data_IF_679387399064
#
_entry.id   IF_679387399064
#
_cell.length_a   1.000
_cell.length_b   1.000
_cell.length_c   1.000
_cell.angle_alpha   90.00
_cell.angle_beta   90.00
_cell.angle_gamma   90.00
#
_symmetry.space_group_name_H-M   'P 1'
#
loop_
_entity.id
_entity.type
_entity.pdbx_description
1 polymer ?
#
# COMPACT_ATOMS: atom_id res chain seq x y z
N UNK A 1 19.24 -35.94 6.89
CA UNK A 1 19.53 -36.90 7.76
C UNK A 1 18.99 -36.24 9.28
N UNK A 2 18.23 -36.62 9.96
CA UNK A 2 18.54 -36.30 11.50
C UNK A 2 19.37 -36.72 12.63
N UNK A 3 20.24 -35.66 12.78
CA UNK A 3 21.26 -36.14 13.71
C UNK A 3 20.21 -36.83 15.01
N UNK A 4 20.75 -37.48 15.80
CA UNK A 4 20.14 -38.08 17.05
C UNK A 4 21.25 -37.59 17.90
N UNK A 5 20.68 -37.63 19.33
CA UNK A 5 21.83 -37.26 20.01
C UNK A 5 22.18 -38.32 20.61
N UNK A 6 23.81 -38.65 20.79
CA UNK A 6 24.21 -40.11 21.14
C UNK A 6 24.42 -40.71 22.39
N UNK A 7 23.21 -39.78 23.64
CA UNK A 7 23.24 -39.73 25.03
C UNK A 7 21.84 -39.46 25.36
N UNK A 8 20.77 -39.31 24.38
CA UNK A 8 19.23 -38.98 24.78
C UNK A 8 18.76 -39.57 23.78
N UNK A 9 19.15 -39.76 22.76
CA UNK A 9 17.93 -40.31 21.21
C UNK A 9 16.95 -39.18 21.05
N UNK A 10 17.23 -37.92 21.58
CA UNK A 10 16.38 -36.46 20.93
C UNK A 10 17.07 -35.95 19.55
N UNK A 11 16.08 -35.56 18.83
CA UNK A 11 16.59 -34.77 17.69
C UNK A 11 17.77 -33.60 17.67
N UNK A 12 19.43 -33.48 17.06
CA UNK A 12 20.12 -32.30 17.65
C UNK A 12 19.37 -31.45 16.41
N UNK A 13 18.76 -30.24 17.21
CA UNK A 13 19.12 -29.33 15.60
C UNK A 13 19.99 -28.93 14.78
N UNK A 14 19.93 -28.38 13.35
CA UNK A 14 20.58 -28.89 12.76
C UNK A 14 21.04 -27.42 13.14
N UNK A 15 22.70 -26.96 13.32
CA UNK A 15 23.01 -25.71 13.10
C UNK A 15 22.97 -24.96 11.61
N UNK A 16 22.74 -25.33 10.68
CA UNK A 16 22.29 -24.55 10.03
C UNK A 16 21.01 -24.26 9.92
N UNK A 17 19.87 -24.78 10.51
CA UNK A 17 18.82 -24.37 10.54
C UNK A 17 18.85 -23.70 11.98
N UNK A 18 19.37 -23.55 12.70
CA UNK A 18 19.50 -22.39 14.04
C UNK A 18 19.66 -21.30 13.45
N UNK A 19 20.93 -21.21 13.03
CA UNK A 19 21.16 -19.88 12.37
C UNK A 19 20.40 -19.34 11.31
N UNK A 20 19.75 -20.11 10.10
CA UNK A 20 19.01 -19.44 9.42
C UNK A 20 17.51 -19.05 10.31
N UNK A 21 16.96 -19.68 11.16
CA UNK A 21 16.11 -19.29 12.00
C UNK A 21 16.33 -17.97 12.88
N UNK A 22 18.24 -17.90 13.32
CA UNK A 22 18.18 -16.90 14.24
C UNK A 22 18.84 -15.79 12.94
N UNK A 23 18.76 -15.46 11.84
CA UNK A 23 19.09 -14.28 11.07
C UNK A 23 17.75 -14.29 10.52
N UNK A 24 16.08 -15.08 10.28
CA UNK A 24 14.96 -14.81 10.73
C UNK A 24 14.49 -13.75 11.37
N UNK A 25 14.45 -14.54 13.29
CA UNK A 25 14.56 -13.31 13.62
C UNK A 25 15.28 -11.64 13.94
N UNK A 26 16.20 -11.73 13.61
CA UNK A 26 16.75 -10.44 13.65
C UNK A 26 16.21 -9.59 12.42
N UNK A 27 16.04 -10.20 11.16
CA UNK A 27 15.67 -9.83 10.40
C UNK A 27 14.08 -8.84 10.58
N UNK A 28 13.18 -9.59 10.99
CA UNK A 28 11.88 -9.57 11.61
C UNK A 28 12.15 -8.13 12.25
N UNK A 29 13.49 -8.58 13.79
CA UNK A 29 13.54 -7.45 14.66
C UNK A 29 13.88 -6.23 14.33
N UNK A 30 15.07 -6.22 12.88
CA UNK A 30 15.26 -4.60 12.25
C UNK A 30 13.68 -4.37 11.90
N UNK A 31 13.26 -5.19 10.76
CA UNK A 31 11.60 -4.87 10.46
C UNK A 31 10.69 -3.90 11.52
N UNK A 32 10.35 -4.33 12.95
CA UNK A 32 9.79 -3.36 14.23
C UNK A 32 10.54 -2.55 14.36
N UNK A 33 11.94 -2.44 13.84
CA UNK A 33 12.69 -0.97 14.66
C UNK A 33 12.44 -0.21 13.66
N UNK A 34 12.10 -0.25 12.00
CA UNK A 34 12.00 0.62 10.95
C UNK A 34 10.37 0.74 11.43
N UNK A 35 9.52 0.07 11.71
CA UNK A 35 8.26 0.24 11.90
C UNK A 35 8.56 1.43 13.26
N UNK A 36 8.95 1.06 14.41
CA UNK A 36 8.63 2.24 15.54
C UNK A 36 9.39 3.43 14.91
N UNK A 37 10.90 3.55 14.02
CA UNK A 37 10.81 5.15 13.22
C UNK A 37 10.29 5.33 12.46
N UNK A 38 8.89 5.14 12.37
CA UNK A 38 7.74 5.54 11.13
C UNK A 38 8.37 5.26 9.56
N UNK A 39 9.51 4.44 9.39
CA UNK A 39 9.72 3.74 8.07
C UNK A 39 9.73 2.63 7.74
N UNK A 40 8.10 2.81 7.58
CA UNK A 40 6.85 1.83 7.03
C UNK A 40 7.32 1.26 5.65
N UNK A 41 8.08 2.23 5.04
CA UNK A 41 8.39 1.43 3.39
C UNK A 41 9.63 0.41 3.27
N UNK A 42 10.32 0.70 4.46
CA UNK A 42 12.15 0.27 4.70
C UNK A 42 11.21 -1.26 5.51
N UNK A 43 10.39 -1.42 6.37
CA UNK A 43 9.95 -2.50 7.18
C UNK A 43 9.18 -3.71 5.78
N UNK A 44 8.05 -2.87 5.53
CA UNK A 44 7.68 -3.46 4.52
C UNK A 44 8.21 -4.72 3.35
N UNK A 45 9.33 -3.36 3.03
CA UNK A 45 10.38 -3.92 2.06
C UNK A 45 11.30 -5.00 2.85
N UNK A 46 11.50 -5.15 4.22
CA UNK A 46 12.18 -6.11 4.73
C UNK A 46 11.09 -7.66 5.03
N UNK A 47 9.71 -7.12 5.21
CA UNK A 47 8.86 -7.98 5.58
C UNK A 47 8.40 -9.20 4.53
N UNK A 48 8.13 -8.59 3.10
CA UNK A 48 8.25 -9.02 2.09
C UNK A 48 8.69 -10.33 1.93
N UNK A 49 10.36 -10.58 1.84
CA UNK A 49 10.77 -11.55 1.41
C UNK A 49 10.93 -12.38 2.69
N UNK A 50 10.34 -11.97 3.75
CA UNK A 50 10.50 -13.02 4.96
C UNK A 50 8.57 -13.86 4.56
N UNK A 51 7.84 -13.13 4.24
CA UNK A 51 6.66 -13.83 4.30
C UNK A 51 6.69 -14.75 3.19
N UNK A 52 7.54 -14.95 2.04
CA UNK A 52 7.42 -15.60 0.97
C UNK A 52 8.88 -16.67 1.43
N UNK A 53 9.34 -16.51 2.41
CA UNK A 53 10.23 -18.09 3.39
C UNK A 53 9.25 -18.45 3.70
N UNK A 54 8.83 -17.99 4.83
CA UNK A 54 7.75 -18.37 5.90
C UNK A 54 6.08 -18.05 5.66
N UNK A 55 5.47 -18.50 4.66
CA UNK A 55 4.11 -18.18 4.46
C UNK A 55 3.48 -18.32 5.66
N UNK A 56 3.20 -19.44 6.49
CA UNK A 56 2.38 -19.47 7.31
C UNK A 56 2.32 -18.79 8.84
N UNK A 57 3.80 -18.11 8.65
CA UNK A 57 3.93 -17.02 10.28
C UNK A 57 2.96 -15.85 9.79
N UNK A 58 2.04 -16.09 11.12
CA UNK A 58 0.87 -14.91 11.15
C UNK A 58 1.79 -13.56 11.36
N UNK A 59 2.44 -13.44 12.63
CA UNK A 59 3.40 -12.41 13.21
C UNK A 59 3.60 -11.57 11.90
N UNK A 60 4.09 -12.01 10.67
CA UNK A 60 4.77 -10.77 9.50
C UNK A 60 3.45 -10.06 8.99
N UNK A 61 2.73 -11.13 8.56
CA UNK A 61 1.61 -10.53 7.93
C UNK A 61 0.64 -9.35 8.67
N UNK A 62 0.88 -9.47 10.38
CA UNK A 62 0.47 -8.31 11.33
C UNK A 62 0.67 -7.02 11.29
N UNK A 63 1.90 -7.30 11.38
CA UNK A 63 3.30 -6.63 11.42
C UNK A 63 2.77 -5.39 9.63
N UNK A 64 2.74 -5.97 8.75
CA UNK A 64 2.55 -5.60 7.10
C UNK A 64 1.22 -4.92 7.65
N UNK A 65 0.60 -5.24 7.89
CA UNK A 65 -1.00 -4.53 8.02
C UNK A 65 -0.91 -3.06 9.25
N UNK A 66 -0.11 -3.43 10.25
CA UNK A 66 0.41 -2.04 11.17
C UNK A 66 0.96 -1.43 10.57
N UNK A 67 1.71 -1.66 9.65
CA UNK A 67 2.72 -0.86 8.78
C UNK A 67 1.90 0.03 7.99
N UNK A 68 0.78 -0.59 6.89
CA UNK A 68 0.09 -0.14 6.47
C UNK A 68 -0.48 0.88 6.77
N UNK A 69 -1.40 0.18 8.20
CA UNK A 69 -2.08 1.73 8.94
C UNK A 69 -1.83 2.73 9.54
N UNK A 70 -0.46 2.64 9.84
CA UNK A 70 0.07 3.33 10.44
C UNK A 70 0.70 4.93 8.89
N UNK A 71 1.28 4.07 7.99
CA UNK A 71 1.31 4.67 6.77
C UNK A 71 -0.09 5.73 6.56
N UNK A 72 -1.37 5.11 6.27
CA UNK A 72 -2.20 5.72 6.15
C UNK A 72 -2.82 7.07 7.27
N UNK A 73 -2.41 7.00 8.70
CA UNK A 73 -2.53 7.21 10.14
C UNK A 73 -1.86 9.22 9.53
N UNK A 74 -0.99 8.96 9.19
CA UNK A 74 0.57 9.97 9.65
C UNK A 74 0.93 10.43 8.25
N UNK A 75 0.26 10.21 7.08
CA UNK A 75 0.88 11.12 5.89
C UNK A 75 0.52 10.95 4.87
N UNK A 76 0.38 11.76 3.80
CA UNK A 76 0.37 11.45 2.40
C UNK A 76 0.11 9.68 1.85
N UNK A 77 -1.03 8.65 1.74
CA UNK A 77 -1.40 7.52 2.16
C UNK A 77 -0.26 7.24 0.46
N UNK A 78 0.50 5.80 0.61
CA UNK A 78 1.49 5.45 -0.52
C UNK A 78 0.82 4.54 -0.90
N UNK A 79 -0.26 4.48 -2.39
CA UNK A 79 -0.35 3.43 -2.72
C UNK A 79 -0.01 1.86 -3.17
N UNK A 80 1.64 2.27 -2.80
CA UNK A 80 2.39 1.07 -2.55
C UNK A 80 1.88 -0.13 -1.18
N UNK A 81 1.52 0.66 -0.16
CA UNK A 81 1.27 -0.13 0.85
C UNK A 81 -0.26 -0.81 0.60
N UNK A 82 -1.55 -0.61 -0.03
CA UNK A 82 -2.53 -1.54 -0.77
C UNK A 82 -2.37 -2.58 -0.37
N UNK A 83 -0.98 -2.91 -1.91
CA UNK A 83 -1.35 -4.62 -2.16
C UNK A 83 -0.20 -5.30 -1.09
N UNK A 84 0.29 -5.20 -0.46
CA UNK A 84 1.26 -5.30 0.60
C UNK A 84 -0.13 -6.00 1.88
N UNK A 85 -1.12 -4.77 2.21
CA UNK A 85 -2.13 -5.12 2.97
C UNK A 85 -2.96 -6.18 3.00
N UNK A 86 -3.28 -6.08 1.46
CA UNK A 86 -4.45 -6.94 0.94
C UNK A 86 -3.92 -8.52 0.94
N UNK A 87 -2.40 -8.68 0.38
CA UNK A 87 -2.10 -9.63 0.13
C UNK A 87 -1.89 -10.59 2.24
N UNK A 88 -1.37 -9.48 3.09
CA UNK A 88 -1.63 -9.78 4.50
C UNK A 88 -2.89 -10.16 4.98
N UNK A 89 -3.81 -9.15 4.67
CA UNK A 89 -5.38 -9.67 5.27
C UNK A 89 -5.99 -11.08 4.41
N UNK A 90 -5.70 -11.10 3.54
CA UNK A 90 -6.25 -12.65 2.54
C UNK A 90 -5.29 -13.82 3.03
N UNK A 91 -3.94 -13.72 3.44
CA UNK A 91 -3.51 -14.56 4.13
C UNK A 91 -3.59 -15.12 5.66
N UNK A 92 -3.99 -13.95 6.06
CA UNK A 92 -4.63 -13.83 7.79
C UNK A 92 -5.81 -14.41 7.66
N UNK A 93 -6.68 -14.22 6.68
CA UNK A 93 -8.22 -15.06 6.57
C UNK A 93 -8.10 -16.46 6.46
N UNK A 94 -6.98 -17.02 5.15
CA UNK A 94 -6.68 -17.95 4.97
C UNK A 94 -6.45 -19.07 6.41
N UNK A 95 -5.19 -18.57 6.94
CA UNK A 95 -4.53 -19.25 8.12
C UNK A 95 -5.72 -19.06 9.35
N UNK A 96 -6.41 -18.13 9.47
CA UNK A 96 -7.60 -18.05 10.39
C UNK A 96 -6.59 -17.57 11.52
N UNK A 97 -5.91 -16.92 10.99
CA UNK A 97 -5.17 -15.61 11.78
C UNK A 97 -5.25 -14.30 12.25
N UNK A 98 -6.72 -14.29 12.09
CA UNK A 98 -7.72 -12.79 12.22
C UNK A 98 -8.27 -12.68 13.45
N UNK A 99 -7.50 -11.59 14.09
CA UNK A 99 -8.02 -11.19 15.52
C UNK A 99 -9.03 -9.92 15.79
N UNK A 100 -9.18 -9.26 16.86
CA UNK A 100 -9.35 -8.31 16.70
C UNK A 100 -8.34 -6.84 16.78
N UNK A 101 -7.26 -7.42 16.48
CA UNK A 101 -6.30 -6.67 16.31
C UNK A 101 -5.95 -6.42 14.67
N UNK A 102 -5.89 -7.34 14.17
CA UNK A 102 -5.98 -7.74 13.07
C UNK A 102 -6.99 -6.77 11.91
N UNK A 103 -8.68 -6.91 12.83
CA UNK A 103 -9.69 -6.21 11.93
C UNK A 103 -9.66 -4.66 12.21
N UNK A 104 -9.55 -4.38 13.66
CA UNK A 104 -8.86 -2.61 13.63
C UNK A 104 -7.83 -2.23 12.67
N UNK A 105 -6.86 -3.02 12.35
CA UNK A 105 -6.00 -2.57 11.58
C UNK A 105 -6.93 -2.46 10.00
N UNK A 106 -6.95 -3.16 9.45
CA UNK A 106 -7.97 -3.62 8.38
C UNK A 106 -8.77 -2.27 8.06
N UNK A 107 -10.00 -1.99 9.47
CA UNK A 107 -10.31 -0.51 9.28
C UNK A 107 -10.13 0.73 9.16
N UNK A 108 -8.65 0.12 9.86
CA UNK A 108 -8.14 1.71 9.50
C UNK A 108 -7.48 1.76 8.66
N UNK A 109 -6.87 0.93 7.75
CA UNK A 109 -6.47 1.29 6.57
C UNK A 109 -7.63 1.25 5.12
N UNK A 110 -8.89 0.69 5.45
CA UNK A 110 -9.80 1.01 4.49
C UNK A 110 -10.36 2.52 4.76
N UNK A 111 -10.33 3.35 6.04
CA UNK A 111 -10.55 4.70 6.29
C UNK A 111 -9.53 5.92 5.45
N UNK A 112 -7.90 5.34 5.57
CA UNK A 112 -7.17 5.93 5.29
C UNK A 112 -7.36 5.60 3.65
N UNK A 113 -7.57 4.98 3.10
CA UNK A 113 -7.85 4.45 1.74
C UNK A 113 -8.50 5.30 1.14
N UNK A 114 -9.97 5.50 2.07
CA UNK A 114 -11.20 6.25 1.20
C UNK A 114 -10.87 8.03 1.77
N UNK A 115 -10.17 8.23 2.42
CA UNK A 115 -9.83 9.55 2.73
C UNK A 115 -8.80 9.73 1.73
N UNK A 116 -7.77 8.81 1.22
CA UNK A 116 -6.98 9.02 0.18
C UNK A 116 -7.46 8.89 -1.35
N UNK A 117 -8.38 7.82 -1.42
CA UNK A 117 -9.28 8.28 -2.66
C UNK A 117 -9.60 9.76 -2.77
N UNK A 118 -10.76 10.09 -1.67
CA UNK A 118 -11.63 11.32 -2.17
C UNK A 118 -10.49 12.41 -2.11
N UNK A 119 -9.33 12.83 -1.59
CA UNK A 119 -8.33 13.66 -1.94
C UNK A 119 -7.56 13.68 -3.24
N UNK A 120 -7.17 12.64 -3.68
CA UNK A 120 -6.73 12.44 -4.83
C UNK A 120 -7.73 12.78 -5.65
N UNK A 121 -9.21 12.34 -6.12
CA UNK A 121 -10.18 12.51 -6.88
C UNK A 121 -10.48 14.00 -6.56
N UNK A 122 -11.04 14.73 -5.77
CA UNK A 122 -10.68 16.34 -5.85
C UNK A 122 -9.74 16.54 -6.43
N UNK A 123 -8.27 16.54 -6.25
CA UNK A 123 -7.46 17.28 -7.33
C UNK A 123 -7.91 16.74 -8.68
N UNK A 124 -8.03 15.76 -9.50
CA UNK A 124 -8.18 15.03 -10.69
C UNK A 124 -9.24 16.06 -10.81
N UNK A 125 -10.36 16.12 -10.17
CA UNK A 125 -11.49 16.86 -10.54
C UNK A 125 -11.41 18.57 -10.78
N UNK A 126 -10.48 18.85 -9.81
CA UNK A 126 -9.58 20.56 -9.96
C UNK A 126 -9.09 20.66 -11.71
N UNK A 127 -8.13 19.64 -11.95
CA UNK A 127 -7.36 19.62 -13.39
C UNK A 127 -8.35 19.73 -14.01
N UNK A 128 -9.32 18.67 -14.59
CA UNK A 128 -10.39 18.21 -15.32
C UNK A 128 -11.61 20.12 -15.67
N UNK A 129 -11.74 20.26 -14.53
CA UNK A 129 -12.44 21.52 -14.45
C UNK A 129 -11.32 22.92 -15.27
N UNK A 130 -10.26 23.29 -14.35
CA UNK A 130 -9.66 23.72 -15.24
C UNK A 130 -9.13 23.90 -16.64
N UNK A 131 -9.05 22.36 -17.08
CA UNK A 131 -8.54 22.19 -18.49
C UNK A 131 -9.77 22.43 -19.38
N UNK A 132 -11.16 22.27 -18.96
CA UNK A 132 -12.63 22.29 -19.79
C UNK A 132 -12.36 24.10 -19.80
N UNK A 133 -12.48 24.35 -18.29
CA UNK A 133 -12.18 26.10 -18.62
C UNK A 133 -11.80 26.85 -19.66
N UNK A 134 -10.00 25.97 -19.81
CA UNK A 134 -9.17 26.80 -20.67
C UNK A 134 -9.99 26.37 -22.29
N UNK A 135 -10.32 25.26 -22.38
CA UNK A 135 -10.71 24.30 -23.42
C UNK A 135 -12.23 25.53 -23.98
N UNK A 136 -12.79 25.94 -23.38
CA UNK A 136 -14.05 26.76 -23.02
C UNK A 136 -13.65 27.77 -23.84
N UNK A 137 -12.73 28.71 -23.23
CA UNK A 137 -12.19 29.85 -23.18
C UNK A 137 -11.38 29.99 -23.87
N UNK A 138 -10.97 28.84 -24.96
CA UNK A 138 -9.88 28.82 -26.44
C UNK A 138 -10.81 28.84 -27.31
N UNK A 139 -11.84 28.11 -27.30
CA UNK A 139 -13.12 28.19 -28.20
C UNK A 139 -13.60 29.60 -28.44
N UNK A 140 -14.29 30.08 -27.38
CA UNK A 140 -14.74 31.57 -27.72
C UNK A 140 -14.27 33.02 -28.29
N UNK A 141 -12.29 32.11 -28.24
CA UNK A 141 -11.25 33.37 -28.63
C UNK A 141 -10.97 33.23 -30.00
N UNK A 142 -11.27 32.22 -30.32
CA UNK A 142 -11.10 31.62 -31.77
C UNK A 142 -12.63 32.03 -32.66
N UNK A 143 -13.74 31.90 -32.16
CA UNK A 143 -15.07 32.27 -32.41
C UNK A 143 -14.67 34.19 -32.20
N UNK A 144 -14.26 34.64 -31.27
CA UNK A 144 -14.23 36.07 -31.77
C UNK A 144 -13.18 36.75 -33.08
N UNK A 145 -12.61 35.77 -33.13
CA UNK A 145 -11.21 35.89 -34.40
C UNK A 145 -9.78 36.17 -33.31
N UNK A 146 -10.00 35.90 -32.10
CA UNK A 146 -8.45 36.41 -31.04
C UNK A 146 -7.73 34.76 -31.46
N UNK A 147 -7.08 34.76 -32.46
CA UNK A 147 -5.88 33.62 -32.36
C UNK A 147 -5.02 33.78 -31.52
N UNK A 148 -4.51 34.63 -31.43
CA UNK A 148 -3.24 34.43 -30.43
C UNK A 148 -3.73 34.20 -29.19
N UNK A 149 -5.10 34.70 -28.81
CA UNK A 149 -5.60 34.34 -27.11
C UNK A 149 -6.15 32.58 -27.07
N UNK A 150 -6.38 32.28 -28.54
CA UNK A 150 -7.31 31.14 -29.00
C UNK A 150 -6.13 30.10 -28.10
N UNK A 151 -5.25 30.55 -29.00
CA UNK A 151 -3.77 29.69 -29.22
C UNK A 151 -3.31 29.35 -28.00
N UNK A 152 -2.91 30.58 -27.12
CA UNK A 152 -2.44 30.55 -25.49
C UNK A 152 -3.29 29.55 -24.41
N UNK A 153 -4.54 29.95 -24.66
CA UNK A 153 -5.53 28.90 -23.54
C UNK A 153 -5.73 27.38 -24.07
N UNK A 154 -5.47 27.52 -25.49
CA UNK A 154 -5.47 26.24 -25.84
C UNK A 154 -4.19 25.38 -25.51
N UNK A 155 -2.72 25.79 -25.47
CA UNK A 155 -1.35 25.89 -24.87
C UNK A 155 -1.64 24.80 -23.42
N UNK A 156 -2.31 26.13 -22.78
CA UNK A 156 -2.34 25.89 -21.17
C UNK A 156 -3.78 24.65 -21.09
N UNK A 157 -4.60 24.09 -21.83
CA UNK A 157 -5.25 23.34 -21.71
C UNK A 157 -4.23 21.69 -21.75
N UNK A 158 -3.25 21.99 -23.01
CA UNK A 158 -2.69 20.68 -23.32
C UNK A 158 -1.75 20.49 -22.10
N UNK A 159 -0.92 21.49 -21.66
CA UNK A 159 0.15 22.04 -20.15
C UNK A 159 -0.75 20.94 -19.06
N UNK A 160 -1.97 21.62 -19.28
CA UNK A 160 -2.56 21.01 -17.79
C UNK A 160 -2.99 19.41 -18.30
N UNK A 161 -3.09 18.96 -19.52
CA UNK A 161 -3.47 17.41 -19.97
C UNK A 161 -2.09 16.70 -19.56
N UNK A 162 -0.72 17.35 -19.87
CA UNK A 162 0.47 16.64 -19.70
C UNK A 162 0.82 16.74 -18.40
N UNK A 163 0.07 17.23 -17.62
CA UNK A 163 0.46 17.36 -15.76
C UNK A 163 -0.14 16.71 -15.34
N UNK A 164 -1.58 16.12 -15.79
CA UNK A 164 -2.33 15.08 -15.66
C UNK A 164 -1.59 13.57 -15.77
N UNK A 165 -1.13 13.68 -16.69
CA UNK A 165 -0.47 12.20 -17.82
C UNK A 165 0.55 11.75 -16.71
N UNK A 166 1.73 12.74 -16.33
CA UNK A 166 2.69 12.43 -15.91
C UNK A 166 2.78 12.21 -14.48
N UNK A 167 1.28 12.80 -13.73
CA UNK A 167 1.12 12.12 -12.52
C UNK A 167 0.07 10.91 -12.46
N UNK A 168 -0.34 10.13 -13.45
CA UNK A 168 -0.42 8.50 -13.72
C UNK A 168 -1.70 8.26 -12.66
N UNK A 169 -2.57 9.14 -12.38
CA UNK A 169 -3.17 8.70 -11.48
C UNK A 169 -4.26 7.44 -11.29
N UNK A 170 -4.62 7.40 -12.53
CA UNK A 170 -5.27 5.79 -12.83
C UNK A 170 -4.93 4.36 -12.07
N UNK A 171 -3.42 3.58 -11.94
CA UNK A 171 -3.40 2.83 -11.44
C UNK A 171 -3.16 3.08 -9.77
N UNK A 172 -3.09 4.23 -9.00
CA UNK A 172 -3.00 4.65 -7.98
C UNK A 172 -4.61 4.52 -7.85
N UNK A 173 -5.41 4.96 -8.21
CA UNK A 173 -7.00 5.36 -8.39
C UNK A 173 -7.81 4.01 -8.75
N UNK A 174 -6.73 2.90 -9.31
CA UNK A 174 -7.57 2.06 -9.25
C UNK A 174 -7.18 0.88 -7.89
N UNK A 175 -6.16 0.72 -7.65
CA UNK A 175 -5.68 0.22 -6.28
C UNK A 175 -6.43 0.72 -4.74
N UNK A 176 -6.56 2.11 -4.99
CA UNK A 176 -7.14 2.08 -4.03
C UNK A 176 -9.13 2.07 -3.78
N UNK A 177 -9.52 1.66 -5.54
CA UNK A 177 -10.90 1.69 -5.28
C UNK A 177 -11.24 0.45 -4.54
N UNK A 178 -10.34 -0.95 -4.64
CA UNK A 178 -11.38 -2.35 -4.05
C UNK A 178 -11.35 -2.51 -2.14
N UNK A 179 -11.83 -2.14 -1.03
CA UNK A 179 -11.71 -2.07 0.40
C UNK A 179 -11.23 -3.23 0.24
N UNK A 180 -10.52 -3.38 1.48
CA UNK A 180 -10.22 -4.92 1.88
C UNK A 180 -11.57 -5.51 2.85
N UNK A 181 -11.83 -6.58 2.57
CA UNK A 181 -13.18 -7.25 3.25
C UNK A 181 -13.57 -7.64 4.18
N UNK A 182 -14.07 -6.34 4.77
CA UNK A 182 -13.96 -7.05 6.44
C UNK A 182 -15.35 -7.79 6.89
N UNK A 183 -16.24 -8.43 5.90
CA UNK A 183 -17.46 -8.79 6.23
C UNK A 183 -17.20 -10.29 6.04
N UNK A 184 -15.70 -10.91 5.79
CA UNK A 184 -15.57 -11.98 5.92
C UNK A 184 -15.00 -12.30 7.48
N UNK A 185 -15.62 -11.84 8.57
CA UNK A 185 -14.93 -11.98 9.61
C UNK A 185 -15.96 -13.50 10.10
N UNK A 186 -14.93 -14.10 10.56
CA UNK A 186 -15.51 -15.35 10.96
C UNK A 186 -16.33 -15.22 12.53
N UNK A 187 -15.97 -13.94 13.14
CA UNK A 187 -16.98 -13.81 14.28
C UNK A 187 -17.89 -12.93 14.61
N UNK A 188 -18.40 -12.72 13.57
CA UNK A 188 -19.84 -12.54 13.30
C UNK A 188 -20.83 -13.53 12.41
#
# INVERSE_FOLDING_TARGET
MRRECDCCGWPVADPAQEEQLRRFDQDVDRAVRHLRAGNWHEAVGLLTPLMDQQPDEVRLYRLTLQAATENFENLAPRPLMIAPARKSWETLERLRGLDGQALQYARAVNRGRREAWEAKGRVILRYLMWMGGCLLAAGLFFAAGHDFLGGGTFGAALGLGLALYKMNPLPVLHALREPLDERKNPFT
#
